data_IF_680864586772
#
_entry.id   IF_680864586772
#
_cell.length_a   1.000
_cell.length_b   1.000
_cell.length_c   1.000
_cell.angle_alpha   90.00
_cell.angle_beta   90.00
_cell.angle_gamma   90.00
#
_symmetry.space_group_name_H-M   'P 1'
#
loop_
_entity.id
_entity.type
_entity.pdbx_description
1 polymer ?
#
# COMPACT_ATOMS: atom_id res chain seq x y z
N UNK A 1 5.11 -46.23 9.36
CA UNK A 1 5.90 -45.24 9.32
C UNK A 1 4.84 -44.20 9.51
N UNK A 2 3.95 -43.41 10.14
CA UNK A 2 2.68 -42.36 10.01
C UNK A 2 3.90 -41.42 10.13
N UNK A 3 4.06 -40.52 9.23
CA UNK A 3 4.37 -39.20 9.11
C UNK A 3 3.16 -38.00 9.82
N UNK A 4 3.53 -37.76 11.12
CA UNK A 4 3.23 -36.95 11.85
C UNK A 4 3.23 -35.66 11.45
N UNK A 5 2.08 -35.07 10.74
CA UNK A 5 2.08 -33.84 10.17
C UNK A 5 2.29 -32.59 11.19
N UNK A 6 3.35 -31.89 11.22
CA UNK A 6 4.01 -31.12 12.53
C UNK A 6 3.38 -29.81 11.68
N UNK A 7 2.53 -28.96 13.27
CA UNK A 7 1.43 -27.53 13.17
C UNK A 7 2.31 -27.16 12.55
N UNK A 8 1.58 -26.26 11.36
CA UNK A 8 2.10 -24.89 10.91
C UNK A 8 1.31 -24.11 10.78
N UNK A 9 1.01 -23.13 10.98
CA UNK A 9 0.59 -21.41 10.77
C UNK A 9 0.76 -20.64 9.14
N UNK A 10 -0.22 -20.43 9.01
CA UNK A 10 0.13 -20.00 7.52
C UNK A 10 -0.68 -18.59 7.37
N UNK A 11 -0.48 -17.58 7.54
CA UNK A 11 -0.91 -16.32 7.36
C UNK A 11 -1.14 -15.75 5.78
N UNK A 12 -2.60 -15.52 5.41
CA UNK A 12 -2.62 -14.76 3.88
C UNK A 12 -2.80 -13.53 4.42
N UNK A 13 -2.57 -12.02 3.56
CA UNK A 13 -3.03 -10.73 3.86
C UNK A 13 -4.55 -10.71 3.94
N UNK A 14 -4.93 -9.93 5.08
CA UNK A 14 -6.20 -9.76 5.62
C UNK A 14 -7.38 -9.39 3.87
N UNK A 15 -7.20 -8.64 3.21
CA UNK A 15 -7.51 -7.92 1.91
C UNK A 15 -6.57 -7.66 0.88
N UNK A 16 -6.85 -7.95 -0.28
CA UNK A 16 -6.21 -7.71 -1.58
C UNK A 16 -7.16 -6.89 -1.98
N UNK A 17 -7.24 -6.17 -3.15
CA UNK A 17 -8.01 -5.21 -4.02
C UNK A 17 -7.17 -5.17 -5.10
N UNK A 18 -7.87 -5.71 -6.28
CA UNK A 18 -6.90 -6.18 -7.52
C UNK A 18 -8.07 -6.32 -8.71
N UNK A 19 -8.09 -5.72 -9.84
CA UNK A 19 -8.01 -4.91 -11.02
C UNK A 19 -7.81 -3.38 -11.72
N UNK A 20 -8.27 -3.24 -12.70
CA UNK A 20 -7.87 -1.82 -13.13
C UNK A 20 -8.73 -0.84 -12.53
N UNK A 21 -7.42 0.20 -12.37
CA UNK A 21 -8.10 1.24 -11.60
C UNK A 21 -8.40 1.06 -10.16
N UNK A 22 -8.13 0.08 -9.43
CA UNK A 22 -8.42 -0.02 -8.20
C UNK A 22 -7.79 1.10 -6.51
N UNK A 23 -7.09 1.86 -7.12
CA UNK A 23 -6.85 3.03 -6.38
C UNK A 23 -7.54 3.62 -5.81
N UNK A 24 -8.62 4.03 -5.73
CA UNK A 24 -10.05 4.69 -5.38
C UNK A 24 -10.11 3.75 -3.99
N UNK A 25 -10.48 2.03 -4.22
CA UNK A 25 -11.17 1.11 -3.67
C UNK A 25 -10.23 1.18 -2.64
N UNK A 26 -8.92 1.12 -2.91
CA UNK A 26 -7.51 1.10 -1.59
C UNK A 26 -8.20 2.09 -0.92
N UNK A 27 -7.97 3.64 -0.99
CA UNK A 27 -7.89 4.92 -0.69
C UNK A 27 -9.30 4.82 0.53
N UNK A 28 -10.40 4.28 0.03
CA UNK A 28 -11.62 3.46 1.52
C UNK A 28 -11.24 2.59 1.89
N UNK A 29 -10.75 2.07 1.58
CA UNK A 29 -10.06 1.02 2.65
C UNK A 29 -8.82 1.32 3.38
N UNK A 30 -8.00 2.01 3.37
CA UNK A 30 -7.19 3.20 3.76
C UNK A 30 -7.98 3.30 4.86
N UNK A 31 -8.67 4.47 4.75
CA UNK A 31 -9.68 5.10 5.88
C UNK A 31 -10.28 4.64 7.02
N UNK A 32 -10.62 3.32 7.14
CA UNK A 32 -10.67 2.84 8.16
C UNK A 32 -9.68 2.56 9.07
N UNK A 33 -8.28 2.91 8.79
CA UNK A 33 -7.37 3.02 9.65
C UNK A 33 -7.40 4.45 10.10
N UNK A 34 -7.25 5.54 9.51
CA UNK A 34 -7.54 7.08 10.62
C UNK A 34 -7.43 8.19 9.34
N UNK A 35 -7.19 9.20 9.36
CA UNK A 35 -7.29 10.53 8.46
C UNK A 35 -5.99 10.93 8.22
N UNK A 36 -4.71 9.96 8.79
CA UNK A 36 -3.50 10.60 7.89
C UNK A 36 -2.54 9.34 7.50
N UNK A 37 -2.29 9.47 6.49
CA UNK A 37 -1.40 8.49 5.74
C UNK A 37 0.15 8.78 5.48
N UNK A 38 0.89 7.93 5.94
CA UNK A 38 2.59 8.34 5.34
C UNK A 38 2.50 7.29 4.55
N UNK A 39 2.79 8.11 3.00
CA UNK A 39 3.52 7.62 1.48
C UNK A 39 4.87 7.44 1.40
N UNK A 40 5.06 6.49 1.62
CA UNK A 40 6.64 5.85 0.68
C UNK A 40 6.63 5.52 -0.47
N UNK A 41 7.50 6.06 -1.40
CA UNK A 41 7.87 5.43 -2.66
C UNK A 41 9.13 5.95 -3.06
N UNK A 42 9.96 5.11 -4.41
CA UNK A 42 11.11 5.59 -4.42
C UNK A 42 10.95 6.71 -5.20
N UNK A 43 11.93 7.44 -5.91
CA UNK A 43 12.52 8.79 -6.48
C UNK A 43 11.41 8.83 -7.32
N UNK A 44 11.81 8.16 -8.66
CA UNK A 44 11.69 8.06 -10.10
C UNK A 44 9.96 7.43 -10.38
N UNK A 45 9.74 6.80 -10.23
CA UNK A 45 8.90 5.57 -10.96
C UNK A 45 7.68 6.12 -10.98
N UNK A 46 7.28 6.44 -9.61
CA UNK A 46 5.96 6.80 -8.85
C UNK A 46 5.60 8.34 -9.70
N UNK A 47 6.14 8.76 -9.38
CA UNK A 47 6.05 10.54 -10.59
C UNK A 47 6.14 10.14 -12.10
N UNK A 48 7.06 9.49 -12.46
CA UNK A 48 6.93 9.30 -13.89
C UNK A 48 6.08 9.08 -14.45
N UNK A 49 5.15 8.28 -14.14
CA UNK A 49 3.99 7.46 -14.57
C UNK A 49 2.48 8.01 -13.95
N UNK A 50 2.03 9.31 -13.14
CA UNK A 50 1.19 10.00 -12.53
C UNK A 50 1.47 9.68 -11.28
N UNK A 51 1.14 7.65 -11.21
CA UNK A 51 0.84 7.38 -9.91
C UNK A 51 0.78 8.10 -8.59
N UNK A 52 1.66 8.39 -8.00
CA UNK A 52 1.79 9.75 -6.91
C UNK A 52 0.84 10.56 -7.02
N UNK A 53 0.75 10.99 -7.89
CA UNK A 53 -0.43 12.52 -7.95
C UNK A 53 -1.69 11.31 -7.55
N UNK A 54 -2.10 10.45 -8.58
CA UNK A 54 -3.20 9.90 -8.54
C UNK A 54 -3.59 8.89 -7.23
N UNK A 55 -2.74 8.31 -6.53
CA UNK A 55 -3.24 8.68 -4.50
C UNK A 55 -3.27 9.31 -3.66
N UNK A 56 -2.24 10.31 -3.88
CA UNK A 56 -2.77 11.80 -3.25
C UNK A 56 -3.96 12.21 -3.48
N UNK A 57 -4.48 12.16 -4.77
CA UNK A 57 -6.09 12.61 -5.09
C UNK A 57 -7.23 11.66 -4.52
N UNK A 58 -6.83 10.38 -4.43
CA UNK A 58 -7.57 9.28 -3.92
C UNK A 58 -7.97 9.32 -2.88
N UNK A 59 -6.67 9.46 -1.73
CA UNK A 59 -6.58 9.71 -0.76
C UNK A 59 -7.28 11.35 -0.15
N UNK A 60 -6.96 12.18 -0.89
CA UNK A 60 -7.69 13.41 -0.26
C UNK A 60 -9.32 12.92 -0.57
N UNK A 61 -9.69 12.53 -1.59
CA UNK A 61 -10.88 12.83 -1.94
C UNK A 61 -11.83 11.70 -0.56
N UNK A 62 -10.84 10.85 0.22
CA UNK A 62 -12.07 10.25 1.26
C UNK A 62 -11.57 10.50 2.52
N UNK A 63 -10.81 11.93 2.39
CA UNK A 63 -10.52 13.03 3.39
C UNK A 63 -9.28 12.06 4.45
N UNK A 64 -8.31 11.78 3.33
CA UNK A 64 -7.12 11.13 4.36
C UNK A 64 -5.83 12.35 3.90
N UNK A 65 -5.18 12.89 4.73
CA UNK A 65 -4.13 13.61 4.80
C UNK A 65 -2.79 12.98 4.46
N UNK A 66 -2.00 13.19 3.77
CA UNK A 66 -0.56 12.75 3.50
C UNK A 66 0.58 12.84 3.35
N UNK A 67 1.62 12.78 3.84
CA UNK A 67 3.13 12.58 4.13
C UNK A 67 3.89 11.98 3.11
N UNK A 68 4.47 12.64 2.30
CA UNK A 68 5.13 11.86 1.28
C UNK A 68 6.45 11.96 1.71
N UNK A 69 7.36 10.47 1.60
CA UNK A 69 9.04 10.37 1.28
C UNK A 69 8.99 9.43 0.24
N UNK A 70 9.57 10.18 -1.09
CA UNK A 70 9.93 9.82 -2.21
C UNK A 70 11.60 9.26 -2.16
N UNK A 71 12.47 8.97 -1.55
CA UNK A 71 13.76 8.79 -1.33
C UNK A 71 13.77 7.48 -1.27
N UNK A 72 12.64 6.13 -0.94
CA UNK A 72 13.26 4.78 -1.00
C UNK A 72 14.41 4.47 -2.24
N UNK A 73 15.01 3.90 -1.68
CA UNK A 73 16.44 3.13 -2.62
C UNK A 73 15.99 1.40 -2.95
N UNK A 74 16.62 1.20 -3.95
CA UNK A 74 16.00 -0.05 -4.59
C UNK A 74 16.28 -1.46 -3.80
N UNK A 75 17.42 -0.74 -2.54
CA UNK A 75 17.64 -1.50 -1.74
C UNK A 75 17.95 -0.89 -0.53
N UNK A 76 16.54 -0.44 0.30
CA UNK A 76 16.37 0.49 1.82
C UNK A 76 17.59 0.09 2.82
N UNK A 77 18.23 1.26 3.37
CA UNK A 77 18.76 1.57 3.94
C UNK A 77 18.17 1.33 6.00
N UNK A 78 19.26 1.63 6.71
CA UNK A 78 18.17 1.20 7.92
C UNK A 78 18.56 2.80 8.82
#
# INVERSE_FOLDING_TARGET
MTDSIERREFGLPHRTITGSNTLPDAAREAARFGRKAFVGCGRSAMRKHGTLDRLLEALREVGIEAVVFDEIEGNPST
#
